data_IF_059034269942
#
_entry.id   IF_059034269942
#
_cell.length_a   1.000
_cell.length_b   1.000
_cell.length_c   1.000
_cell.angle_alpha   90.00
_cell.angle_beta   90.00
_cell.angle_gamma   90.00
#
_symmetry.space_group_name_H-M   'P 1'
#
loop_
_entity.id
_entity.type
_entity.pdbx_description
1 polymer ?
#
# COMPACT_ATOMS: atom_id res chain seq x y z
N UNK A 1 -3.46 -17.15 -2.42
CA UNK A 1 -2.77 -16.61 -1.32
C UNK A 1 -1.61 -15.92 -2.47
N UNK A 2 -1.40 -14.86 -2.77
CA UNK A 2 -0.76 -13.80 -2.98
C UNK A 2 0.63 -13.91 -2.90
N UNK A 3 1.70 -14.64 -3.16
CA UNK A 3 2.79 -14.27 -2.97
C UNK A 3 3.62 -13.46 -3.85
N UNK A 4 3.34 -12.20 -2.80
CA UNK A 4 4.05 -10.69 -2.89
C UNK A 4 5.80 -10.65 -2.99
N UNK A 5 6.36 -11.82 -3.10
CA UNK A 5 7.86 -11.88 -3.15
C UNK A 5 8.17 -11.13 -4.56
N UNK A 6 7.75 -11.37 -5.25
CA UNK A 6 8.03 -11.01 -6.86
C UNK A 6 7.69 -9.04 -7.13
N UNK A 7 6.91 -8.74 -6.13
CA UNK A 7 6.61 -7.29 -6.11
C UNK A 7 7.22 -6.84 -4.94
N UNK A 8 7.94 -7.75 -3.86
CA UNK A 8 8.80 -6.84 -3.01
C UNK A 8 9.91 -6.64 -3.49
N UNK A 9 10.77 -8.22 -4.11
CA UNK A 9 11.67 -7.70 -5.26
C UNK A 9 11.81 -6.70 -6.39
N UNK A 10 10.68 -6.31 -6.82
CA UNK A 10 10.54 -5.59 -7.91
C UNK A 10 10.85 -4.10 -6.92
N UNK A 11 10.03 -3.77 -5.66
CA UNK A 11 9.88 -2.06 -5.25
C UNK A 11 11.26 -2.05 -4.49
N UNK A 12 12.06 -3.37 -3.58
CA UNK A 12 13.40 -2.90 -3.59
C UNK A 12 14.68 -2.66 -4.52
N UNK A 13 14.36 -3.41 -5.83
CA UNK A 13 15.13 -2.56 -6.86
C UNK A 13 14.59 -1.48 -7.73
N UNK A 14 13.43 -1.17 -7.76
CA UNK A 14 12.89 0.14 -7.79
C UNK A 14 13.59 1.74 -7.30
N UNK A 15 13.06 2.67 -8.45
CA UNK A 15 14.24 3.88 -7.70
C UNK A 15 13.26 4.57 -6.62
N UNK A 16 14.43 4.62 -5.26
CA UNK A 16 13.94 4.71 -4.06
C UNK A 16 13.08 6.03 -4.16
N UNK A 17 11.52 6.63 -3.75
CA UNK A 17 10.77 7.16 -3.65
C UNK A 17 11.39 8.68 -2.35
N UNK A 18 10.85 9.80 -2.34
CA UNK A 18 9.67 9.94 -3.23
C UNK A 18 8.72 9.93 -4.56
N UNK A 19 7.79 9.16 -5.01
CA UNK A 19 7.73 9.70 -6.32
C UNK A 19 6.30 10.82 -6.60
N UNK A 20 7.07 11.90 -7.44
CA UNK A 20 6.18 13.05 -7.21
C UNK A 20 5.70 13.76 -9.00
N UNK A 21 4.83 13.78 -9.18
CA UNK A 21 3.59 14.22 -10.42
C UNK A 21 4.65 15.57 -10.67
N UNK A 22 5.64 16.15 -12.02
CA UNK A 22 6.05 17.12 -12.51
C UNK A 22 4.98 17.74 -12.68
N UNK A 23 5.31 19.43 -12.01
CA UNK A 23 4.61 20.59 -12.48
C UNK A 23 3.41 20.47 -13.92
N UNK A 24 2.04 20.30 -13.83
CA UNK A 24 0.58 20.44 -14.35
C UNK A 24 0.97 20.67 -16.07
N UNK A 25 2.16 21.75 -16.35
CA UNK A 25 2.43 22.27 -17.83
C UNK A 25 2.96 20.98 -18.71
N UNK A 26 3.67 20.11 -17.77
CA UNK A 26 3.92 18.64 -18.83
C UNK A 26 3.05 17.47 -18.53
N UNK A 27 1.84 17.92 -18.20
CA UNK A 27 1.38 16.67 -17.75
C UNK A 27 1.75 15.15 -17.67
N UNK A 28 1.82 14.81 -16.93
CA UNK A 28 1.93 12.72 -16.52
C UNK A 28 3.18 12.84 -16.66
N UNK A 29 4.33 13.50 -16.46
CA UNK A 29 5.92 13.37 -15.79
C UNK A 29 5.85 12.69 -14.40
N UNK A 30 7.02 11.70 -13.85
CA UNK A 30 6.76 11.58 -12.17
C UNK A 30 8.52 11.52 -12.73
N UNK A 31 8.58 11.98 -11.11
CA UNK A 31 10.05 12.46 -11.10
C UNK A 31 10.68 11.63 -10.26
N UNK A 32 11.97 10.98 -9.62
CA UNK A 32 11.76 10.07 -8.24
C UNK A 32 13.43 10.20 -8.32
N UNK A 33 14.31 9.92 -6.98
CA UNK A 33 15.19 9.90 -6.94
C UNK A 33 15.71 11.61 -6.77
N UNK A 34 17.16 11.16 -5.73
CA UNK A 34 17.67 12.62 -5.10
C UNK A 34 17.62 13.56 -6.24
N UNK A 35 17.66 15.01 -5.56
CA UNK A 35 17.94 16.21 -6.48
C UNK A 35 19.34 16.25 -7.10
N UNK A 36 19.60 16.20 -8.16
CA UNK A 36 21.37 16.26 -8.68
C UNK A 36 21.57 17.98 -8.98
N UNK A 37 22.74 17.99 -8.70
CA UNK A 37 23.03 19.46 -9.31
C UNK A 37 24.16 19.51 -10.88
N UNK A 38 23.74 20.61 -10.90
CA UNK A 38 24.39 20.46 -12.61
C UNK A 38 24.72 22.01 -12.38
N UNK A 39 25.12 21.96 -13.88
CA UNK A 39 26.27 23.61 -13.72
C UNK A 39 25.58 25.15 -13.97
N UNK A 40 23.80 24.88 -14.18
CA UNK A 40 22.88 25.97 -14.38
C UNK A 40 21.52 25.56 -13.69
N UNK A 41 21.54 24.82 -12.86
CA UNK A 41 20.54 24.71 -11.67
C UNK A 41 20.53 23.10 -11.17
N UNK A 42 19.81 23.12 -10.45
CA UNK A 42 19.12 20.86 -9.72
C UNK A 42 18.20 20.58 -10.55
N UNK A 43 17.96 19.32 -10.74
CA UNK A 43 17.15 18.65 -11.11
C UNK A 43 17.12 17.29 -10.67
N UNK A 44 15.41 17.10 -10.61
CA UNK A 44 15.56 15.78 -10.37
C UNK A 44 14.92 14.59 -11.81
N UNK A 45 15.48 13.39 -11.73
CA UNK A 45 15.36 12.34 -12.64
C UNK A 45 14.15 12.17 -13.07
N UNK A 46 13.54 12.05 -14.19
CA UNK A 46 12.21 11.65 -14.84
C UNK A 46 12.33 10.43 -14.96
N UNK A 47 10.99 9.61 -14.19
CA UNK A 47 11.42 7.84 -14.12
C UNK A 47 10.10 7.32 -15.14
N UNK A 48 9.17 7.98 -14.80
CA UNK A 48 7.94 7.70 -15.61
C UNK A 48 7.62 9.03 -16.86
N UNK A 49 6.56 8.68 -18.02
CA UNK A 49 6.12 9.33 -18.58
C UNK A 49 4.71 8.91 -18.79
N UNK A 50 3.67 9.36 -18.06
CA UNK A 50 2.26 8.85 -18.53
C UNK A 50 2.06 9.86 -20.09
N UNK A 51 1.30 9.27 -20.87
CA UNK A 51 0.97 9.60 -22.26
C UNK A 51 -0.50 9.68 -22.34
N UNK A 52 -0.78 10.43 -23.30
CA UNK A 52 -2.70 10.67 -23.01
C UNK A 52 -2.52 9.89 -24.60
N UNK A 53 -3.96 9.30 -24.41
CA UNK A 53 -4.41 8.45 -25.42
C UNK A 53 -6.28 9.13 -26.21
N UNK A 54 -6.46 9.20 -27.48
CA UNK A 54 -7.75 9.42 -27.95
C UNK A 54 -9.00 8.95 -27.06
N UNK A 55 -9.10 7.89 -26.68
CA UNK A 55 -10.10 7.21 -25.63
C UNK A 55 -10.47 7.62 -24.36
N UNK A 56 -9.46 8.48 -23.78
CA UNK A 56 -9.33 8.90 -22.38
C UNK A 56 -10.42 9.72 -21.98
N UNK A 57 -10.55 9.64 -20.91
CA UNK A 57 -12.02 11.09 -20.62
C UNK A 57 -11.17 11.94 -19.89
N UNK A 58 -11.41 12.97 -19.74
CA UNK A 58 -10.74 14.11 -19.31
C UNK A 58 -10.13 13.75 -17.80
N UNK A 59 -9.31 14.32 -17.91
CA UNK A 59 -8.69 14.44 -16.31
C UNK A 59 -7.86 12.45 -16.16
N UNK A 60 -8.22 11.71 -16.94
CA UNK A 60 -7.40 10.44 -16.82
C UNK A 60 -6.03 10.04 -16.58
N UNK A 61 -5.30 10.94 -17.18
CA UNK A 61 -3.95 11.38 -17.79
C UNK A 61 -3.30 11.68 -16.26
N UNK A 62 -3.94 12.64 -15.51
CA UNK A 62 -3.66 13.17 -14.52
C UNK A 62 -3.70 12.06 -13.08
N UNK A 63 -4.82 11.60 -12.98
CA UNK A 63 -5.10 11.08 -11.91
C UNK A 63 -4.38 9.13 -12.25
N UNK A 64 -4.58 8.87 -13.31
CA UNK A 64 -3.38 7.63 -13.73
C UNK A 64 -1.67 8.55 -13.34
N UNK A 65 -1.02 9.18 -13.54
CA UNK A 65 0.41 10.08 -12.84
C UNK A 65 0.09 9.99 -11.29
N UNK A 66 -1.04 10.23 -11.06
CA UNK A 66 -1.02 10.38 -9.13
C UNK A 66 -1.34 8.92 -8.90
N UNK A 67 -1.96 8.31 -8.95
CA UNK A 67 -2.02 7.00 -9.29
C UNK A 67 -0.35 6.41 -8.99
N UNK A 68 0.59 6.55 -10.11
CA UNK A 68 1.65 5.78 -9.82
C UNK A 68 2.77 6.32 -9.12
N UNK A 69 2.48 7.60 -9.06
CA UNK A 69 3.47 8.38 -8.00
C UNK A 69 3.06 8.22 -6.21
N UNK A 70 1.95 7.94 -6.34
CA UNK A 70 1.49 7.41 -5.08
C UNK A 70 2.04 5.76 -4.52
N UNK A 71 1.79 4.84 -5.90
CA UNK A 71 2.15 3.70 -5.73
C UNK A 71 3.74 3.59 -5.64
N UNK A 72 4.28 4.26 -5.14
CA UNK A 72 6.07 4.12 -5.30
C UNK A 72 6.78 3.43 -4.32
N UNK A 73 7.89 3.12 -4.47
CA UNK A 73 8.46 1.39 -3.82
C UNK A 73 8.47 1.71 -2.75
N UNK A 74 8.73 2.88 -1.80
CA UNK A 74 8.44 2.56 -0.47
C UNK A 74 7.09 2.52 0.23
N UNK A 75 5.68 3.21 -0.21
CA UNK A 75 4.38 3.06 -0.07
C UNK A 75 4.06 1.25 -0.38
N UNK A 76 5.16 0.88 -1.27
CA UNK A 76 4.70 -0.62 -1.65
C UNK A 76 4.88 -1.71 -0.67
N UNK A 77 6.83 -0.97 -0.34
CA UNK A 77 6.64 -2.00 0.57
C UNK A 77 6.28 -2.19 2.24
N UNK A 78 5.80 -0.87 2.88
CA UNK A 78 4.86 -0.47 3.80
C UNK A 78 4.19 -1.33 4.11
N UNK A 79 2.75 -1.30 2.92
CA UNK A 79 1.96 -2.04 2.74
C UNK A 79 2.21 -3.48 2.54
N UNK A 80 2.95 -3.83 2.13
CA UNK A 80 3.12 -5.66 2.44
C UNK A 80 3.71 -6.16 3.50
N UNK A 81 4.77 -5.39 4.03
CA UNK A 81 4.82 -5.29 5.50
C UNK A 81 4.09 -5.34 6.81
N UNK A 82 2.74 -4.44 6.41
CA UNK A 82 1.47 -4.38 7.52
C UNK A 82 0.58 -5.31 6.75
N UNK A 83 1.36 -5.93 5.59
CA UNK A 83 -0.02 -7.11 5.31
C UNK A 83 0.65 -8.67 5.73
N UNK A 84 1.88 -8.63 5.91
CA UNK A 84 2.67 -9.68 6.79
C UNK A 84 2.49 -9.70 8.07
N UNK A 85 2.29 -8.51 8.87
CA UNK A 85 1.87 -8.28 9.96
C UNK A 85 1.27 -8.47 10.51
N UNK A 86 -0.03 -8.60 9.77
CA UNK A 86 -1.54 -8.80 9.54
C UNK A 86 -1.89 -10.40 9.83
N UNK A 87 -1.29 -10.73 8.79
CA UNK A 87 -1.60 -12.29 8.46
C UNK A 87 -0.45 -12.90 9.70
N UNK A 88 -0.02 -12.37 10.17
CA UNK A 88 0.74 -13.10 11.09
C UNK A 88 -0.59 -13.08 12.59
N UNK A 89 -0.62 -12.14 12.84
CA UNK A 89 -1.51 -11.80 13.99
C UNK A 89 -2.82 -12.74 13.40
N UNK A 90 -3.69 -12.78 12.59
CA UNK A 90 -4.52 -13.56 12.13
C UNK A 90 -4.52 -15.15 12.52
N UNK A 91 -2.92 -15.58 11.97
CA UNK A 91 -2.51 -16.77 13.00
C UNK A 91 -2.01 -17.16 14.41
N UNK A 92 -1.96 -15.72 14.98
CA UNK A 92 -1.61 -15.99 16.32
C UNK A 92 -3.43 -15.92 16.87
N UNK A 93 -4.43 -15.05 16.87
CA UNK A 93 -5.54 -15.02 17.56
C UNK A 93 -6.31 -16.68 17.32
N UNK A 94 -6.18 -17.20 16.04
CA UNK A 94 -7.01 -18.30 15.04
C UNK A 94 -6.09 -19.49 16.23
N UNK A 95 -4.93 -19.63 16.69
CA UNK A 95 -4.30 -20.43 17.31
C UNK A 95 -4.63 -20.17 18.84
N UNK A 96 -5.15 -19.08 19.65
CA UNK A 96 -5.28 -18.64 20.89
C UNK A 96 -6.86 -19.38 21.07
N UNK A 97 -7.79 -18.73 19.69
CA UNK A 97 -8.75 -19.04 19.84
C UNK A 97 -9.11 -20.99 19.75
N UNK A 98 -8.68 -21.52 18.91
CA UNK A 98 -8.42 -23.06 19.24
C UNK A 98 -8.13 -23.63 20.37
N UNK A 99 -7.18 -22.83 21.08
CA UNK A 99 -7.23 -23.23 22.73
C UNK A 99 -7.80 -23.50 23.28
N UNK A 100 -8.70 -21.60 23.18
CA UNK A 100 -9.31 -21.27 24.45
C UNK A 100 -10.57 -22.35 24.07
N UNK A 101 -11.08 -22.59 22.96
CA UNK A 101 -12.44 -23.45 22.26
C UNK A 101 -12.56 -25.01 23.36
N UNK A 102 -11.02 -24.99 23.21
CA UNK A 102 -11.04 -27.03 23.92
C UNK A 102 -10.88 -26.49 25.54
N UNK A 103 -10.67 -25.17 26.22
CA UNK A 103 -10.46 -25.27 27.50
C UNK A 103 -11.33 -24.13 28.40
N UNK A 104 -12.28 -23.01 27.43
CA UNK A 104 -13.07 -22.61 28.38
C UNK A 104 -13.98 -21.32 27.30
N UNK A 105 -15.17 -21.84 27.04
CA UNK A 105 -16.10 -21.20 25.83
C UNK A 105 -16.49 -19.52 26.16
N UNK A 106 -15.89 -19.42 27.37
CA UNK A 106 -16.42 -17.46 27.63
C UNK A 106 -14.66 -16.79 27.64
N UNK A 107 -13.42 -17.75 27.15
CA UNK A 107 -12.33 -16.92 26.47
C UNK A 107 -12.71 -16.75 24.84
N UNK A 108 -13.41 -17.83 24.21
CA UNK A 108 -13.33 -17.55 22.89
C UNK A 108 -14.62 -15.90 22.69
N UNK A 109 -15.05 -15.86 23.41
CA UNK A 109 -16.10 -14.37 23.21
C UNK A 109 -15.39 -13.67 23.33
N UNK A 110 -14.16 -13.32 24.94
CA UNK A 110 -13.34 -12.46 24.94
C UNK A 110 -12.72 -12.12 23.52
N UNK A 111 -11.95 -13.24 23.34
CA UNK A 111 -11.23 -13.12 22.48
C UNK A 111 -11.20 -12.57 21.10
N UNK A 112 -12.73 -12.99 20.82
CA UNK A 112 -13.19 -12.42 19.39
C UNK A 112 -13.49 -10.96 19.49
N UNK A 113 -13.99 -10.71 20.83
CA UNK A 113 -13.63 -9.20 20.81
C UNK A 113 -12.14 -7.93 20.54
N UNK A 114 -11.47 -8.82 20.88
CA UNK A 114 -10.67 -8.04 21.56
C UNK A 114 -9.63 -8.40 19.55
N UNK A 115 -9.91 -9.46 18.76
CA UNK A 115 -9.97 -9.64 17.52
C UNK A 115 -10.62 -8.32 16.86
N UNK A 116 -11.84 -8.30 16.99
CA UNK A 116 -12.89 -7.29 16.10
C UNK A 116 -12.15 -6.05 16.47
N UNK A 117 -11.88 -5.40 17.73
CA UNK A 117 -11.08 -4.01 18.29
C UNK A 117 -9.66 -3.92 16.97
N UNK A 118 -9.06 -4.93 17.45
CA UNK A 118 -7.63 -4.66 16.52
C UNK A 118 -7.90 -5.10 15.05
N UNK A 119 -9.21 -5.45 14.31
CA UNK A 119 -9.36 -5.21 12.91
C UNK A 119 -9.93 -3.97 12.25
N UNK A 120 -10.69 -3.62 13.25
CA UNK A 120 -11.24 -1.97 13.55
C UNK A 120 -10.22 -1.11 13.41
N UNK A 121 -9.38 -1.00 14.06
CA UNK A 121 -8.17 -0.37 13.97
C UNK A 121 -7.42 -0.20 12.87
N UNK A 122 -7.57 -1.20 11.80
CA UNK A 122 -6.60 -1.25 10.21
C UNK A 122 -7.73 -0.87 9.38
N UNK A 123 -8.94 -0.86 9.82
CA UNK A 123 -10.47 -0.38 8.87
C UNK A 123 -10.32 1.05 8.58
N UNK A 124 -10.19 1.30 7.19
CA UNK A 124 -10.09 2.52 6.83
C UNK A 124 -11.87 3.20 7.38
N UNK A 125 -12.16 4.24 8.64
CA UNK A 125 -13.21 4.70 8.85
C UNK A 125 -15.06 4.68 7.39
N UNK A 126 -15.76 3.61 7.84
CA UNK A 126 -16.57 4.02 7.32
C UNK A 126 -16.72 2.04 6.46
N UNK A 127 -15.77 1.21 6.56
CA UNK A 127 -15.86 -0.01 5.89
C UNK A 127 -16.25 -0.95 6.83
N UNK A 128 -17.40 -1.89 6.58
CA UNK A 128 -17.94 -2.76 7.62
C UNK A 128 -17.49 -3.90 7.70
N UNK A 129 -17.46 -3.93 8.58
CA UNK A 129 -16.74 -5.35 9.32
C UNK A 129 -17.31 -6.49 9.56
N UNK A 130 -17.86 -7.03 8.21
CA UNK A 130 -18.41 -8.53 7.74
C UNK A 130 -17.83 -9.52 8.11
N UNK A 131 -17.35 -9.63 9.46
CA UNK A 131 -17.07 -11.43 9.43
C UNK A 131 -17.77 -12.53 9.24
N UNK A 132 -17.66 -13.01 8.27
CA UNK A 132 -18.71 -13.62 8.19
C UNK A 132 -18.41 -14.87 8.70
N UNK A 133 -19.52 -15.68 9.40
CA UNK A 133 -19.41 -16.28 10.26
C UNK A 133 -18.43 -17.94 9.91
#
# INVERSE_FOLDING_TARGET
MSDHLLLKQMAELATPGPWEVANKRYGGVIRGGPLQDFINGSAQSQIVMCCGAEWMEPGQLERNAEFIAAANPAVVLDLIAENEALRSLAVMVAKKLRSAEICNPRAVEFLLNEAREAVAHYLPKGWPLELNP
#
